data_IF_575805328139
#
_entry.id   IF_575805328139
#
_cell.length_a   1.000
_cell.length_b   1.000
_cell.length_c   1.000
_cell.angle_alpha   90.00
_cell.angle_beta   90.00
_cell.angle_gamma   90.00
#
_symmetry.space_group_name_H-M   'P 1'
#
loop_
_entity.id
_entity.type
_entity.pdbx_description
1 polymer ?
#
# COMPACT_ATOMS: atom_id res chain seq x y z
N UNK A 1 5.22 -14.17 -6.79
CA UNK A 1 4.06 -14.41 -6.44
C UNK A 1 3.00 -13.53 -6.18
N UNK A 2 1.65 -13.44 -6.18
CA UNK A 2 0.73 -12.35 -5.43
C UNK A 2 -0.17 -13.14 -4.97
N UNK A 3 -0.42 -12.11 -3.54
CA UNK A 3 -0.91 -12.21 -2.71
C UNK A 3 -2.02 -10.81 -3.05
N UNK A 4 -3.50 -11.09 -2.18
CA UNK A 4 -4.74 -9.86 -2.14
C UNK A 4 -4.72 -9.84 -0.18
N UNK A 5 -4.76 -8.68 -0.08
CA UNK A 5 -5.04 -8.45 1.42
C UNK A 5 -5.33 -6.95 1.89
N UNK A 6 -6.10 -6.83 2.96
CA UNK A 6 -6.11 -5.20 3.62
C UNK A 6 -5.22 -5.31 4.97
N UNK A 7 -4.89 -4.25 4.80
CA UNK A 7 -4.07 -3.86 6.00
C UNK A 7 -4.98 -3.53 7.13
N UNK A 8 -4.97 -4.11 8.12
CA UNK A 8 -6.19 -3.38 9.74
C UNK A 8 -5.01 -3.32 10.65
N UNK A 9 -4.82 -2.01 11.03
CA UNK A 9 -4.26 -1.58 12.36
C UNK A 9 -4.52 -2.32 13.76
N UNK A 10 -4.17 -2.71 14.29
CA UNK A 10 -4.89 -3.94 15.55
C UNK A 10 -5.25 -2.85 16.02
N UNK A 11 -4.47 -1.80 17.15
CA UNK A 11 -5.26 -0.76 18.23
C UNK A 11 -6.40 0.05 17.52
N UNK A 12 -6.13 0.30 16.30
CA UNK A 12 -7.46 1.47 16.19
C UNK A 12 -8.71 0.76 15.24
N UNK A 13 -8.40 -0.53 15.06
CA UNK A 13 -9.54 -1.14 13.50
C UNK A 13 -9.19 -0.50 12.56
N UNK A 14 -8.21 0.68 12.03
CA UNK A 14 -8.71 1.06 10.69
C UNK A 14 -8.09 0.17 10.24
N UNK A 15 -8.55 0.66 8.49
CA UNK A 15 -7.94 -0.15 7.42
C UNK A 15 -6.92 0.90 6.83
N UNK A 16 -5.93 0.42 6.10
CA UNK A 16 -5.16 0.96 5.17
C UNK A 16 -5.54 1.53 3.80
N UNK A 17 -6.01 2.21 3.65
CA UNK A 17 -6.85 3.41 2.56
C UNK A 17 -6.00 4.13 1.91
N UNK A 18 -6.16 3.70 0.10
CA UNK A 18 -5.94 4.64 -0.71
C UNK A 18 -6.80 5.30 -1.65
N UNK A 19 -7.27 6.45 -1.51
CA UNK A 19 -8.36 7.00 -2.49
C UNK A 19 -7.78 8.12 -3.49
N UNK A 20 -8.65 8.47 -4.52
CA UNK A 20 -8.46 9.38 -5.46
C UNK A 20 -8.44 10.66 -4.61
N UNK A 21 -9.61 11.18 -3.54
CA UNK A 21 -9.75 12.54 -3.33
C UNK A 21 -8.78 12.72 -1.96
N UNK A 22 -8.30 11.66 -1.41
CA UNK A 22 -7.54 11.74 0.64
C UNK A 22 -6.09 11.08 -0.16
N UNK A 23 -5.68 10.32 -0.80
CA UNK A 23 -4.62 9.56 -0.80
C UNK A 23 -4.81 8.74 0.36
N UNK A 24 -3.38 8.09 0.72
CA UNK A 24 -2.91 7.13 1.76
C UNK A 24 -3.29 7.53 2.77
N UNK A 25 -4.08 7.07 3.63
CA UNK A 25 -4.42 7.15 4.86
C UNK A 25 -4.87 5.82 5.97
N UNK A 26 -5.25 5.81 7.07
CA UNK A 26 -5.76 4.96 8.09
C UNK A 26 -7.85 5.62 7.58
N UNK A 27 -8.60 5.35 7.18
CA UNK A 27 -9.44 5.08 7.14
C UNK A 27 -10.83 3.88 8.10
N UNK A 28 -11.66 3.86 8.12
CA UNK A 28 -13.05 3.31 8.90
C UNK A 28 -13.18 2.10 7.73
N UNK A 29 -13.04 0.85 8.36
CA UNK A 29 -12.82 -0.36 7.21
C UNK A 29 -14.75 -0.53 6.56
N UNK A 30 -14.30 -0.48 5.66
CA UNK A 30 -15.55 -0.31 4.32
C UNK A 30 -15.43 -1.57 3.51
N UNK A 31 -14.16 -1.90 3.25
CA UNK A 31 -13.66 -3.01 2.43
C UNK A 31 -13.68 -2.97 1.15
N UNK A 32 -14.08 -2.02 0.79
CA UNK A 32 -14.19 -1.51 -1.01
C UNK A 32 -12.84 -1.74 -1.59
N UNK A 33 -12.84 -1.35 -2.55
CA UNK A 33 -11.33 -1.46 -3.54
C UNK A 33 -10.15 -0.51 -3.29
N UNK A 34 -10.43 0.69 -2.58
CA UNK A 34 -9.93 1.47 -1.80
C UNK A 34 -8.92 1.00 -0.76
N UNK A 35 -9.34 0.36 0.06
CA UNK A 35 -9.35 -0.22 1.36
C UNK A 35 -8.21 -2.24 0.46
N UNK A 36 -8.41 -2.16 -0.64
CA UNK A 36 -7.84 -3.23 -1.43
C UNK A 36 -6.14 -3.32 -1.85
N UNK A 37 -5.37 -4.21 -1.44
CA UNK A 37 -3.94 -3.85 -1.76
C UNK A 37 -3.57 -5.66 -2.39
N UNK A 38 -2.86 -5.31 -3.65
CA UNK A 38 -2.61 -6.58 -4.64
C UNK A 38 -0.74 -6.33 -4.13
N UNK A 39 -0.25 -7.22 -3.63
CA UNK A 39 1.25 -7.23 -2.93
C UNK A 39 1.67 -8.73 -3.73
N UNK A 40 2.53 -7.77 -4.15
CA UNK A 40 4.26 -8.48 -5.07
C UNK A 40 5.12 -8.69 -4.70
N UNK A 41 4.84 -10.50 -4.57
CA UNK A 41 6.65 -11.00 -3.80
C UNK A 41 8.00 -10.64 -4.91
N UNK A 42 8.71 -9.75 -4.40
CA UNK A 42 9.97 -9.60 -5.96
C UNK A 42 10.81 -10.75 -5.41
N UNK A 43 11.69 -10.87 -6.05
CA UNK A 43 12.90 -11.75 -6.53
C UNK A 43 14.16 -11.69 -4.81
N UNK A 44 14.28 -10.41 -4.57
CA UNK A 44 15.60 -10.17 -3.80
C UNK A 44 14.33 -9.77 -2.58
N UNK A 45 13.45 -10.59 -2.23
CA UNK A 45 12.72 -10.71 -1.37
C UNK A 45 11.43 -9.67 -0.79
N UNK A 46 11.75 -8.76 -1.31
CA UNK A 46 10.88 -6.93 -1.15
C UNK A 46 9.82 -7.30 -1.43
N UNK A 47 8.64 -6.50 -1.44
CA UNK A 47 7.42 -6.72 -1.56
C UNK A 47 6.97 -5.21 -1.97
N UNK A 48 5.84 -4.82 -2.79
CA UNK A 48 5.19 -3.63 -3.52
C UNK A 48 3.67 -3.90 -3.34
N UNK A 49 2.95 -3.31 -2.82
CA UNK A 49 1.78 -3.30 -2.65
C UNK A 49 1.25 -2.21 -3.49
N UNK A 50 -0.23 -2.26 -4.07
CA UNK A 50 -0.52 -1.83 -5.14
C UNK A 50 -1.95 -1.89 -4.91
N UNK A 51 -2.64 -0.80 -4.71
CA UNK A 51 -4.14 -0.18 -4.34
C UNK A 51 -4.86 -1.28 -5.45
N UNK A 52 -5.85 -1.66 -5.55
CA UNK A 52 -6.59 -2.25 -6.81
C UNK A 52 -7.72 -1.26 -7.14
N UNK A 53 -8.18 -0.27 -6.15
CA UNK A 53 -9.10 0.87 -7.02
C UNK A 53 -8.14 2.01 -7.57
N UNK A 54 -7.17 2.17 -7.09
CA UNK A 54 -5.89 3.43 -7.71
C UNK A 54 -4.86 2.75 -8.29
N UNK A 55 -4.37 1.85 -8.58
CA UNK A 55 -3.28 1.52 -9.19
C UNK A 55 -2.57 2.00 -8.88
N UNK A 56 -1.70 2.94 -7.50
CA UNK A 56 -1.43 3.31 -7.42
C UNK A 56 -0.60 2.50 -5.89
N UNK A 57 0.80 2.54 -6.02
CA UNK A 57 1.56 2.01 -4.62
C UNK A 57 2.24 2.57 -3.91
N UNK A 58 2.48 1.63 -2.48
CA UNK A 58 2.83 2.19 -1.35
C UNK A 58 4.53 2.64 -2.13
N UNK A 59 4.93 4.71 -1.51
CA UNK A 59 6.23 4.85 -2.06
C UNK A 59 6.47 5.30 -0.63
N UNK A 60 7.89 5.39 -0.18
CA UNK A 60 8.61 6.45 0.63
C UNK A 60 9.93 7.13 0.07
N UNK A 61 9.72 8.10 -0.76
CA UNK A 61 10.64 9.06 -1.04
C UNK A 61 11.13 10.02 -0.30
N UNK A 62 12.82 10.45 -0.10
CA UNK A 62 13.24 11.34 0.85
C UNK A 62 12.42 12.43 0.58
N UNK A 63 12.00 13.01 -0.93
CA UNK A 63 11.40 14.61 -0.90
C UNK A 63 9.85 14.42 -0.05
N UNK A 64 9.06 13.34 -0.29
CA UNK A 64 7.57 14.03 0.13
C UNK A 64 7.28 12.66 1.46
N UNK A 65 8.40 11.27 1.71
CA UNK A 65 7.61 10.76 2.93
C UNK A 65 7.30 9.96 2.18
N UNK A 66 6.28 9.02 3.39
CA UNK A 66 5.28 8.09 2.80
C UNK A 66 4.19 8.15 2.58
N UNK A 67 3.65 7.52 1.06
CA UNK A 67 2.87 8.05 0.27
C UNK A 67 2.23 6.91 -0.82
N UNK A 68 0.85 7.14 -1.49
CA UNK A 68 0.85 6.29 -2.52
C UNK A 68 1.19 6.82 -3.53
N UNK A 69 1.85 6.45 -4.91
CA UNK A 69 2.60 7.06 -5.98
C UNK A 69 2.80 6.28 -7.24
N UNK A 70 2.27 6.49 -7.76
CA UNK A 70 2.21 5.94 -9.70
C UNK A 70 3.49 4.71 -9.76
N UNK A 71 2.92 3.81 -9.87
CA UNK A 71 4.28 2.82 -10.15
C UNK A 71 5.67 3.08 -10.99
N UNK A 72 6.68 3.16 -10.45
CA UNK A 72 7.77 2.90 -11.68
C UNK A 72 8.93 2.61 -11.28
N UNK A 73 8.39 1.46 -10.63
CA UNK A 73 9.71 0.41 -10.31
C UNK A 73 11.18 0.66 -9.27
N UNK A 74 11.17 1.67 -8.94
CA UNK A 74 12.34 2.50 -8.06
C UNK A 74 11.91 1.55 -6.75
N UNK A 75 13.66 1.58 -6.55
CA UNK A 75 13.56 1.20 -4.65
C UNK A 75 12.74 1.52 -3.81
N UNK A 76 12.29 2.92 -4.19
CA UNK A 76 11.05 3.31 -3.11
C UNK A 76 10.05 3.02 -2.49
N UNK A 77 9.40 1.87 -3.39
CA UNK A 77 8.11 1.22 -3.81
C UNK A 77 8.88 -0.29 -3.66
N UNK A 78 9.66 -0.42 -2.98
CA UNK A 78 9.70 -1.71 -1.96
C UNK A 78 10.21 -1.87 -0.64
N UNK A 79 9.13 -2.86 -0.14
CA UNK A 79 9.17 -2.29 1.41
C UNK A 79 9.46 -4.20 1.52
N UNK A 80 9.94 -4.32 2.56
CA UNK A 80 10.50 -5.62 3.78
C UNK A 80 9.60 -5.32 4.81
N UNK A 81 8.46 -6.38 5.22
CA UNK A 81 7.70 -6.53 6.43
C UNK A 81 8.62 -6.81 7.38
N UNK A 82 9.05 -6.28 8.60
CA UNK A 82 9.96 -6.54 9.63
C UNK A 82 8.62 -6.99 11.03
N UNK A 83 8.95 -7.99 11.19
CA UNK A 83 8.02 -8.61 12.65
C UNK A 83 8.52 -8.17 14.01
#
# INVERSE_FOLDING_TARGET
MRGRGAGKNQNTGRCVDDSWDYGLRAFGCNYLSYQRWTITYLADGTKTCQNQSTGRVIDDSLDYGLRTFGFNGLSYQRFTLVC
#
